data_IF_933723357837
#
_entry.id   IF_933723357837
#
_cell.length_a   1.000
_cell.length_b   1.000
_cell.length_c   1.000
_cell.angle_alpha   90.00
_cell.angle_beta   90.00
_cell.angle_gamma   90.00
#
_symmetry.space_group_name_H-M   'P 1'
#
loop_
_entity.id
_entity.type
_entity.pdbx_description
1 polymer ?
#
# COMPACT_ATOMS: atom_id res chain seq x y z
N UNK A 1 30.02 -16.15 7.40
CA UNK A 1 29.78 -14.80 6.63
C UNK A 1 28.65 -14.88 5.45
N UNK A 2 27.37 -14.65 5.82
CA UNK A 2 26.60 -14.67 5.52
C UNK A 2 26.17 -13.69 4.88
N UNK A 3 26.58 -13.51 3.20
CA UNK A 3 26.84 -12.80 2.05
C UNK A 3 24.87 -12.58 2.45
N UNK A 4 24.33 -11.21 3.02
CA UNK A 4 23.47 -10.62 3.42
C UNK A 4 22.73 -9.88 2.23
N UNK A 5 22.31 -10.32 1.17
CA UNK A 5 22.14 -10.04 -0.54
C UNK A 5 21.01 -8.93 -0.16
N UNK A 6 21.26 -7.96 -0.15
CA UNK A 6 20.32 -6.60 -0.55
C UNK A 6 19.63 -6.59 -1.94
N UNK A 7 18.84 -7.03 -2.82
CA UNK A 7 18.79 -6.85 -4.26
C UNK A 7 18.86 -4.42 -4.09
N UNK A 8 19.01 -4.47 -5.32
CA UNK A 8 19.31 -3.28 -6.00
C UNK A 8 18.40 -1.90 -5.81
N UNK A 9 17.47 -2.86 -5.84
CA UNK A 9 15.89 -2.12 -5.79
C UNK A 9 15.56 -1.93 -4.31
N UNK A 10 15.80 -2.97 -3.76
CA UNK A 10 15.40 -2.80 -1.71
C UNK A 10 16.90 -1.79 -1.42
N UNK A 11 18.12 -1.81 -1.94
CA UNK A 11 19.17 -0.72 -1.49
C UNK A 11 18.49 0.61 -1.80
N UNK A 12 18.23 0.73 -3.12
CA UNK A 12 17.60 1.83 -3.87
C UNK A 12 16.51 2.75 -2.71
N UNK A 13 15.95 2.04 -2.42
CA UNK A 13 14.86 2.10 -1.77
C UNK A 13 15.09 2.24 -0.28
N UNK A 14 16.08 1.65 0.63
CA UNK A 14 16.41 2.00 2.03
C UNK A 14 17.08 3.49 1.60
N UNK A 15 17.96 3.37 0.82
CA UNK A 15 18.76 4.80 0.81
C UNK A 15 17.96 5.99 0.41
N UNK A 16 16.79 5.84 -0.34
CA UNK A 16 15.36 6.66 -0.64
C UNK A 16 14.78 6.94 1.15
N UNK A 17 14.92 6.26 1.47
CA UNK A 17 14.16 6.37 2.96
C UNK A 17 15.30 6.68 3.89
N UNK A 18 16.51 7.19 3.63
CA UNK A 18 17.53 7.32 4.43
C UNK A 18 18.11 6.57 5.78
N UNK A 19 17.55 5.44 5.28
CA UNK A 19 18.86 3.75 5.96
C UNK A 19 20.08 4.52 5.27
N UNK A 20 21.26 4.31 5.81
CA UNK A 20 23.00 3.89 5.66
C UNK A 20 23.49 2.58 6.04
N UNK A 21 24.72 2.05 5.50
CA UNK A 21 24.62 0.67 5.52
C UNK A 21 25.47 0.95 6.81
N UNK A 22 25.27 -0.14 8.01
CA UNK A 22 26.15 -0.09 9.31
C UNK A 22 25.42 0.91 10.12
N UNK A 23 24.05 1.78 9.63
CA UNK A 23 23.70 2.73 10.80
C UNK A 23 22.96 1.92 12.54
N UNK A 24 23.31 2.91 13.37
CA UNK A 24 22.80 2.71 14.24
C UNK A 24 22.17 4.00 14.82
N UNK A 25 20.93 3.64 15.53
CA UNK A 25 20.27 4.89 15.96
C UNK A 25 20.84 6.08 16.58
N UNK A 26 20.38 6.54 16.24
CA UNK A 26 21.18 7.61 17.60
C UNK A 26 19.96 7.94 18.31
N UNK A 27 20.46 8.83 19.70
CA UNK A 27 19.82 8.62 21.17
C UNK A 27 18.27 9.25 20.81
N UNK A 28 18.06 9.97 19.90
CA UNK A 28 16.56 10.86 19.75
C UNK A 28 15.85 9.40 19.22
N UNK A 29 16.66 9.08 18.10
CA UNK A 29 15.68 7.39 17.43
C UNK A 29 15.75 6.33 18.14
N UNK A 30 16.44 6.04 19.21
CA UNK A 30 16.83 5.00 20.25
C UNK A 30 15.49 5.38 21.67
N UNK A 31 15.23 6.67 21.64
CA UNK A 31 14.37 7.19 22.59
C UNK A 31 12.84 6.95 21.72
N UNK A 32 12.82 7.23 20.69
CA UNK A 32 11.30 7.06 19.74
C UNK A 32 11.24 5.72 19.32
N UNK A 33 12.15 5.09 19.00
CA UNK A 33 11.71 3.33 18.93
C UNK A 33 11.63 2.93 20.52
N UNK A 34 11.82 3.47 21.15
CA UNK A 34 11.41 2.59 22.81
C UNK A 34 10.28 3.33 22.73
N UNK A 35 9.67 3.97 22.83
CA UNK A 35 9.03 4.68 22.88
C UNK A 35 7.95 3.81 21.99
N UNK A 36 7.81 3.89 20.86
CA UNK A 36 6.78 3.10 19.61
C UNK A 36 7.01 1.59 20.44
N UNK A 37 8.05 1.10 20.75
CA UNK A 37 7.67 -0.52 21.10
C UNK A 37 6.63 -0.27 22.69
N UNK A 38 6.77 0.24 23.36
CA UNK A 38 6.07 0.24 24.41
C UNK A 38 4.42 0.93 24.51
N UNK A 39 4.58 1.25 23.32
CA UNK A 39 3.07 1.57 22.91
C UNK A 39 2.63 0.63 21.99
N UNK A 40 3.18 -0.46 22.09
CA UNK A 40 2.87 -2.35 21.16
C UNK A 40 2.71 -2.56 22.99
N UNK A 41 3.66 -2.97 23.47
CA UNK A 41 3.91 -4.03 24.45
C UNK A 41 2.57 -3.61 25.59
N UNK A 42 1.87 -5.23 26.29
CA UNK A 42 1.37 -4.59 27.58
C UNK A 42 1.78 -5.42 27.78
N UNK A 43 0.47 -5.62 29.24
CA UNK A 43 0.67 -6.13 30.55
C UNK A 43 0.39 -7.64 30.59
N UNK A 44 -0.84 -7.61 30.03
CA UNK A 44 -1.31 -8.67 29.53
C UNK A 44 -0.53 -10.03 28.95
N UNK A 45 0.83 -9.40 27.98
CA UNK A 45 2.12 -10.60 27.42
C UNK A 45 1.50 -10.85 26.59
N UNK A 46 0.61 -10.49 25.27
CA UNK A 46 -0.09 -10.85 24.30
C UNK A 46 0.80 -10.10 23.32
N UNK A 47 2.08 -9.50 23.30
CA UNK A 47 3.09 -9.36 22.45
C UNK A 47 3.95 -9.20 23.06
N UNK A 48 5.18 -9.80 22.82
CA UNK A 48 6.48 -9.31 23.54
C UNK A 48 7.48 -9.24 22.54
N UNK A 49 8.42 -8.19 23.00
CA UNK A 49 9.43 -8.04 21.78
C UNK A 49 10.28 -8.84 21.78
N UNK A 50 10.85 -9.96 21.14
CA UNK A 50 12.01 -10.98 20.64
C UNK A 50 13.31 -10.03 20.07
N UNK A 51 14.43 -10.99 20.75
CA UNK A 51 15.90 -10.39 19.60
C UNK A 51 15.74 -10.08 18.21
N UNK A 52 15.31 -11.03 17.72
CA UNK A 52 14.81 -10.79 16.36
C UNK A 52 14.40 -9.67 15.91
N UNK A 53 12.97 -9.17 16.77
CA UNK A 53 12.48 -8.03 16.17
C UNK A 53 13.12 -6.78 16.92
N UNK A 54 13.54 -6.97 17.99
CA UNK A 54 14.44 -5.77 18.20
C UNK A 54 15.91 -5.63 17.47
N UNK A 55 16.60 -6.55 16.68
CA UNK A 55 17.47 -6.57 16.00
C UNK A 55 17.14 -5.68 14.41
N UNK A 56 15.72 -6.22 13.89
CA UNK A 56 15.34 -5.85 13.33
C UNK A 56 14.98 -4.07 13.07
N UNK A 57 14.11 -3.92 14.54
CA UNK A 57 14.36 -2.53 14.91
C UNK A 57 15.35 -1.62 14.70
N UNK A 58 16.30 -2.04 15.16
CA UNK A 58 17.45 -1.32 15.44
C UNK A 58 18.05 -1.07 14.07
N UNK A 59 17.81 -1.66 13.26
CA UNK A 59 18.24 -1.69 11.24
C UNK A 59 17.52 -0.67 10.77
N UNK A 60 16.33 -1.07 10.81
CA UNK A 60 15.13 -0.45 9.59
C UNK A 60 13.87 0.21 10.75
N UNK A 61 14.23 0.43 11.95
CA UNK A 61 13.07 1.24 12.70
C UNK A 61 13.37 2.55 12.39
N UNK A 62 12.21 3.48 11.77
CA UNK A 62 12.01 4.99 11.67
C UNK A 62 11.91 5.25 10.41
N UNK A 63 11.99 3.64 9.30
CA UNK A 63 12.21 4.26 7.81
C UNK A 63 10.57 4.04 7.54
N UNK A 64 9.87 5.00 6.58
CA UNK A 64 9.40 4.52 5.73
C UNK A 64 9.70 4.32 4.29
N UNK A 65 10.00 3.38 3.90
CA UNK A 65 9.74 2.55 2.84
C UNK A 65 9.25 2.97 1.36
N UNK A 66 9.71 3.38 0.48
CA UNK A 66 8.61 3.26 -0.91
C UNK A 66 8.31 1.92 -1.42
N UNK A 67 7.32 1.62 -2.19
CA UNK A 67 7.19 1.06 -2.82
C UNK A 67 8.59 1.53 -4.48
N UNK A 68 9.49 0.38 -4.59
CA UNK A 68 10.08 0.59 -5.30
C UNK A 68 9.75 0.15 -7.58
N UNK A 69 8.48 -0.23 -7.37
CA UNK A 69 7.88 0.07 -8.41
C UNK A 69 6.75 -0.79 -8.54
N UNK A 70 5.96 -0.92 -9.79
CA UNK A 70 4.49 -1.64 -9.66
C UNK A 70 4.58 -3.23 -8.68
N UNK A 71 5.46 -3.61 -9.37
CA UNK A 71 5.69 -4.96 -8.46
C UNK A 71 6.09 -6.32 -9.40
N UNK A 72 6.41 -7.37 -8.98
CA UNK A 72 7.02 -8.59 -8.95
C UNK A 72 6.31 -9.80 -9.53
N UNK A 73 4.91 -9.54 -9.44
CA UNK A 73 4.09 -10.99 -9.19
C UNK A 73 3.02 -10.25 -8.71
N UNK A 74 3.14 -9.46 -7.13
CA UNK A 74 2.35 -8.51 -7.17
C UNK A 74 2.40 -7.26 -6.63
N UNK A 75 1.40 -6.24 -6.20
CA UNK A 75 1.72 -5.12 -6.07
C UNK A 75 2.97 -4.92 -5.50
N UNK A 76 3.74 -3.98 -5.44
CA UNK A 76 4.54 -3.69 -4.32
C UNK A 76 3.99 -2.96 -3.37
N UNK A 77 4.07 -3.04 -2.24
CA UNK A 77 3.81 -2.03 -1.45
C UNK A 77 5.15 -1.56 -0.27
N UNK A 78 5.14 -0.15 0.20
CA UNK A 78 5.42 0.83 0.91
C UNK A 78 5.36 -0.20 2.25
N UNK A 79 6.04 0.62 2.92
CA UNK A 79 6.07 0.19 4.71
C UNK A 79 6.59 1.24 5.71
N UNK A 80 5.75 1.93 6.73
CA UNK A 80 6.45 2.84 7.57
C UNK A 80 6.69 1.55 8.75
N UNK A 81 8.03 1.66 9.09
CA UNK A 81 8.80 0.90 9.69
C UNK A 81 8.66 1.43 11.25
N UNK A 82 7.47 1.99 11.80
CA UNK A 82 6.77 1.93 13.30
C UNK A 82 6.70 0.98 14.04
N UNK A 83 6.76 0.53 15.09
CA UNK A 83 5.59 0.23 15.99
C UNK A 83 4.71 0.79 16.35
N UNK A 84 4.57 1.54 16.59
CA UNK A 84 3.47 2.48 16.91
C UNK A 84 2.22 2.92 15.88
N UNK A 85 2.67 3.09 14.29
CA UNK A 85 1.64 3.10 13.63
C UNK A 85 0.75 1.62 13.26
N UNK A 86 1.12 0.58 14.32
CA UNK A 86 0.77 -0.99 14.34
C UNK A 86 0.10 -0.80 15.42
N UNK A 87 0.47 0.02 16.87
CA UNK A 87 -0.20 0.03 18.02
C UNK A 87 -1.58 -0.72 18.53
N UNK A 88 -3.06 -0.74 17.64
CA UNK A 88 -4.10 -0.94 17.75
C UNK A 88 -4.23 -3.20 17.42
N UNK A 89 -2.97 -3.30 16.90
CA UNK A 89 -3.05 -4.44 15.90
C UNK A 89 -2.60 -5.85 17.07
N UNK A 90 -2.21 -5.91 18.11
CA UNK A 90 -1.71 -6.82 19.29
C UNK A 90 -2.77 -8.03 19.06
N UNK A 91 -3.44 -7.09 19.02
CA UNK A 91 -4.78 -9.07 19.04
C UNK A 91 -4.36 -9.86 17.75
N UNK A 92 -4.14 -9.11 16.61
CA UNK A 92 -4.36 -9.54 15.00
C UNK A 92 -2.50 -10.29 15.45
N UNK A 93 -1.52 -9.78 15.94
CA UNK A 93 -0.14 -10.49 16.00
C UNK A 93 -0.43 -11.47 16.90
N UNK A 94 -1.28 -11.38 17.79
CA UNK A 94 -1.11 -12.49 18.82
C UNK A 94 -1.98 -13.69 18.29
N UNK A 95 -2.94 -13.33 17.01
CA UNK A 95 -3.44 -14.38 16.04
C UNK A 95 -2.71 -15.39 15.38
N UNK A 96 -1.53 -14.57 14.79
CA UNK A 96 -0.36 -14.85 14.02
C UNK A 96 0.50 -16.02 15.25
N UNK A 97 0.98 -15.35 16.64
CA UNK A 97 1.61 -16.00 16.98
C UNK A 97 1.20 -17.20 17.78
N UNK A 98 -0.04 -17.38 18.07
CA UNK A 98 -0.92 -18.36 18.24
C UNK A 98 -0.98 -19.96 17.33
N UNK A 99 -0.86 -19.31 16.04
CA UNK A 99 -1.00 -19.98 14.76
C UNK A 99 0.16 -21.02 14.33
N UNK A 100 1.72 -19.53 14.45
CA UNK A 100 2.72 -20.87 14.62
C UNK A 100 3.28 -21.11 15.55
N UNK A 101 2.84 -20.93 16.69
CA UNK A 101 3.56 -21.44 18.42
C UNK A 101 4.83 -20.44 18.22
N UNK A 102 4.69 -19.28 18.13
CA UNK A 102 6.10 -18.32 18.28
C UNK A 102 5.91 -16.93 18.58
N UNK A 103 6.40 -16.43 19.25
CA UNK A 103 6.66 -14.92 19.94
C UNK A 103 5.94 -14.30 18.20
N UNK A 104 5.71 -13.23 18.26
CA UNK A 104 5.52 -12.22 16.89
C UNK A 104 4.55 -10.90 17.29
N UNK A 105 6.34 -9.90 17.06
CA UNK A 105 6.16 -8.96 17.13
C UNK A 105 5.85 -7.99 15.71
N UNK A 106 4.94 -6.70 15.97
CA UNK A 106 4.38 -5.85 15.05
C UNK A 106 5.37 -4.77 15.00
N UNK A 107 6.11 -4.79 13.70
CA UNK A 107 7.08 -4.08 13.60
C UNK A 107 6.38 -2.78 12.96
N UNK A 108 5.61 -2.62 12.06
CA UNK A 108 5.18 -1.67 11.65
C UNK A 108 3.44 -1.44 10.92
N UNK A 109 3.29 -1.20 9.74
CA UNK A 109 2.49 -1.16 8.81
C UNK A 109 2.79 -1.06 7.64
N UNK A 110 1.78 -1.55 6.51
CA UNK A 110 2.25 -1.82 5.54
C UNK A 110 0.68 -1.07 5.36
N UNK A 111 0.80 -0.10 3.86
CA UNK A 111 -1.03 0.85 3.47
C UNK A 111 -1.76 0.01 3.76
N UNK A 112 -2.37 -1.77 3.69
CA UNK A 112 -3.46 -2.41 3.86
C UNK A 112 -3.63 -3.11 5.08
N UNK A 113 -2.07 -3.41 5.65
CA UNK A 113 -2.31 -4.09 6.98
C UNK A 113 -0.11 -4.41 7.75
N UNK A 114 -0.74 -4.66 9.03
CA UNK A 114 0.02 -5.06 9.77
C UNK A 114 1.56 -5.58 9.23
N UNK A 115 2.65 -5.43 9.40
CA UNK A 115 4.03 -5.89 8.72
C UNK A 115 4.53 -6.07 10.69
N UNK A 116 4.72 -7.33 11.02
CA UNK A 116 5.58 -8.21 12.10
C UNK A 116 6.24 -9.14 11.52
N UNK A 117 7.69 -9.57 12.65
CA UNK A 117 8.26 -10.36 12.38
C UNK A 117 8.35 -10.86 13.69
N UNK A 118 8.56 -12.76 13.49
CA UNK A 118 8.24 -13.37 14.49
C UNK A 118 9.91 -13.99 15.28
N UNK A 119 9.61 -14.33 16.48
CA UNK A 119 11.35 -14.75 17.64
C UNK A 119 12.19 -15.42 16.49
N UNK A 120 12.12 -16.12 15.05
CA UNK A 120 12.67 -16.16 13.98
C UNK A 120 14.17 -15.32 13.38
N UNK A 121 13.07 -14.37 13.17
CA UNK A 121 13.63 -13.59 12.43
C UNK A 121 12.57 -13.05 10.69
N UNK A 122 11.84 -14.40 10.90
CA UNK A 122 10.85 -14.36 9.45
C UNK A 122 9.89 -12.99 9.44
N UNK A 123 10.09 -12.37 8.52
CA UNK A 123 8.68 -11.22 8.14
C UNK A 123 7.76 -11.56 7.44
N UNK A 124 6.32 -11.46 8.06
CA UNK A 124 4.95 -10.95 7.69
C UNK A 124 4.41 -10.06 7.64
N UNK A 125 3.67 -10.09 7.17
CA UNK A 125 2.60 -9.15 6.61
C UNK A 125 0.91 -9.54 6.65
N UNK A 126 0.15 -8.69 7.32
CA UNK A 126 -1.04 -8.82 7.30
C UNK A 126 -1.93 -8.79 5.87
N UNK A 127 -2.59 -9.63 5.48
CA UNK A 127 -3.48 -8.89 3.99
C UNK A 127 -4.87 -8.82 4.75
N UNK A 128 -5.72 -8.45 3.26
CA UNK A 128 -7.22 -8.48 3.67
C UNK A 128 -8.06 -9.46 4.91
N UNK A 129 -7.65 -10.92 4.83
CA UNK A 129 -8.53 -11.61 5.49
C UNK A 129 -7.23 -12.94 6.31
N UNK A 130 -6.20 -12.58 5.65
CA UNK A 130 -4.67 -13.88 6.18
C UNK A 130 -3.85 -13.44 6.39
N UNK A 131 -2.69 -13.98 7.32
CA UNK A 131 -1.38 -13.44 7.02
C UNK A 131 -0.69 -13.90 5.91
N UNK A 132 0.58 -13.85 5.78
CA UNK A 132 1.48 -13.97 4.84
C UNK A 132 2.80 -13.60 4.50
N UNK A 133 3.36 -14.79 4.21
CA UNK A 133 5.06 -14.84 4.78
C UNK A 133 5.77 -14.46 3.83
N UNK A 134 6.83 -13.05 4.12
CA UNK A 134 7.54 -12.54 2.68
C UNK A 134 8.83 -13.27 2.84
N UNK A 135 9.27 -13.45 4.02
CA UNK A 135 10.68 -13.90 3.66
C UNK A 135 11.51 -14.58 4.83
N UNK A 136 12.65 -15.29 5.30
CA UNK A 136 13.14 -15.94 6.06
C UNK A 136 14.34 -14.71 6.92
N UNK A 137 14.80 -13.81 6.12
CA UNK A 137 15.36 -12.64 6.81
C UNK A 137 14.25 -11.72 6.39
N UNK A 138 15.08 -10.18 7.34
CA UNK A 138 14.40 -9.07 7.04
C UNK A 138 14.71 -8.44 5.46
N UNK A 139 15.86 -8.71 5.12
CA UNK A 139 15.99 -8.14 3.55
C UNK A 139 14.95 -9.15 2.77
N UNK A 140 15.28 -10.22 2.64
CA UNK A 140 14.88 -11.03 1.99
C UNK A 140 13.19 -10.64 1.79
N UNK A 141 12.48 -10.54 2.93
CA UNK A 141 11.07 -10.35 3.30
C UNK A 141 10.79 -8.69 2.90
N UNK A 142 11.67 -7.38 3.04
CA UNK A 142 11.51 -6.25 2.70
C UNK A 142 11.85 -6.11 1.14
N UNK A 143 12.76 -7.00 0.93
CA UNK A 143 12.88 -7.11 -0.87
C UNK A 143 11.48 -7.42 -1.56
N UNK A 144 10.64 -8.83 -1.24
CA UNK A 144 9.38 -9.13 -1.44
C UNK A 144 8.80 -8.44 -1.26
N UNK A 145 8.34 -7.10 -0.34
CA UNK A 145 7.69 -6.25 0.01
C UNK A 145 7.22 -4.99 -1.42
N UNK A 146 8.66 -4.58 -1.49
CA UNK A 146 8.91 -3.05 -2.20
C UNK A 146 8.96 -3.32 -3.68
N UNK A 147 9.09 -4.95 -3.92
CA UNK A 147 9.57 -4.87 -5.33
C UNK A 147 8.41 -5.96 -5.69
N UNK A 148 7.54 -6.19 -4.67
CA UNK A 148 6.20 -7.11 -5.01
C UNK A 148 6.68 -8.30 -5.80
N UNK A 149 7.07 -9.10 -5.29
CA UNK A 149 7.03 -10.70 -5.44
C UNK A 149 6.15 -11.28 -4.23
N UNK A 150 5.27 -12.13 -4.68
CA UNK A 150 4.33 -12.80 -4.53
C UNK A 150 4.79 -13.47 -2.86
N UNK A 151 4.37 -13.48 -2.11
CA UNK A 151 4.31 -13.96 -0.78
C UNK A 151 3.82 -14.99 -0.87
N UNK A 152 3.87 -16.34 0.37
CA UNK A 152 2.91 -16.93 0.86
C UNK A 152 2.38 -17.24 1.82
N UNK A 153 0.92 -17.44 1.50
CA UNK A 153 0.15 -17.78 2.17
C UNK A 153 0.20 -18.62 3.63
N UNK A 154 0.16 -18.06 4.62
CA UNK A 154 0.26 -19.10 6.11
C UNK A 154 -1.01 -19.56 6.51
N UNK A 155 -1.43 -20.52 6.18
CA UNK A 155 -2.42 -22.00 6.92
C UNK A 155 -2.77 -21.72 7.99
N UNK A 156 -3.90 -21.87 8.11
CA UNK A 156 -4.82 -22.01 9.65
C UNK A 156 -3.55 -23.03 10.75
N UNK A 157 -2.70 -23.96 10.39
CA UNK A 157 -2.37 -24.84 10.99
C UNK A 157 -0.77 -24.49 10.70
N UNK A 158 -0.56 -23.14 10.50
CA UNK A 158 0.49 -22.10 10.88
C UNK A 158 1.95 -22.43 9.87
N UNK A 159 1.35 -23.48 8.86
CA UNK A 159 2.25 -23.51 7.62
C UNK A 159 2.33 -22.36 5.88
N UNK A 160 3.27 -22.76 5.90
CA UNK A 160 3.47 -21.96 3.89
C UNK A 160 4.12 -22.97 3.26
N UNK A 161 4.04 -22.79 2.20
CA UNK A 161 5.03 -22.97 1.18
C UNK A 161 5.94 -22.03 0.95
N UNK A 162 7.40 -22.89 0.64
CA UNK A 162 8.43 -21.60 0.40
C UNK A 162 7.82 -21.26 -1.04
N UNK A 163 8.13 -19.51 -0.90
CA UNK A 163 7.92 -18.81 -2.11
C UNK A 163 9.32 -18.82 -3.02
N UNK A 164 9.19 -18.54 -4.31
CA UNK A 164 10.20 -18.84 -5.15
C UNK A 164 11.71 -17.72 -4.86
N UNK A 165 12.35 -18.02 -4.73
CA UNK A 165 14.14 -17.50 -4.57
C UNK A 165 13.65 -15.96 -5.21
N UNK A 166 14.26 -15.17 -4.66
CA UNK A 166 15.01 -13.49 -5.55
C UNK A 166 15.22 -13.96 -6.68
N UNK A 167 14.96 -13.06 -7.57
CA UNK A 167 16.17 -13.28 -8.78
C UNK A 167 17.08 -12.54 -8.34
N UNK A 168 18.05 -12.43 -8.56
CA UNK A 168 19.65 -12.16 -7.88
C UNK A 168 19.81 -10.32 -8.65
N UNK A 169 19.11 -10.51 -9.64
CA UNK A 169 18.84 -9.12 -10.62
C UNK A 169 17.54 -8.69 -10.73
N UNK A 170 16.55 -7.21 -10.03
CA UNK A 170 15.57 -7.09 -11.18
C UNK A 170 15.77 -6.40 -12.59
N UNK A 171 14.89 -7.09 -12.87
CA UNK A 171 14.51 -6.09 -14.19
C UNK A 171 14.43 -4.10 -14.19
N UNK A 172 15.09 -3.60 -14.69
CA UNK A 172 15.11 -2.30 -14.71
C UNK A 172 14.80 -1.97 -16.19
N UNK A 173 14.13 -3.26 -16.92
CA UNK A 173 13.35 -2.51 -18.69
C UNK A 173 11.89 -2.34 -18.00
N UNK A 174 11.99 -1.21 -18.50
CA UNK A 174 10.51 -0.35 -18.31
C UNK A 174 9.34 -1.19 -18.68
N UNK A 175 8.22 -0.86 -17.55
CA UNK A 175 7.22 -1.16 -17.86
C UNK A 175 6.41 -0.43 -18.63
N UNK A 176 6.18 -1.12 -19.98
CA UNK A 176 5.02 -0.55 -21.42
C UNK A 176 4.20 -1.32 -21.08
N UNK A 177 2.93 -0.52 -20.40
CA UNK A 177 1.78 -1.60 -20.81
C UNK A 177 0.32 -0.72 -20.87
N UNK A 178 0.08 -0.63 -22.82
CA UNK A 178 -1.24 -0.12 -23.22
C UNK A 178 -2.43 -1.09 -23.15
N UNK A 179 -2.56 -2.25 -22.36
CA UNK A 179 -3.24 -2.93 -22.37
C UNK A 179 -4.75 -2.18 -22.06
N UNK A 180 -6.19 -3.22 -21.57
CA UNK A 180 -7.49 -2.84 -21.02
C UNK A 180 -7.01 -2.61 -19.90
N UNK A 181 -6.09 -2.52 -18.71
CA UNK A 181 -5.76 -2.69 -17.63
C UNK A 181 -5.67 -1.20 -18.00
N UNK A 182 -5.08 -0.61 -18.24
CA UNK A 182 -4.67 0.82 -18.37
C UNK A 182 -5.91 1.66 -18.31
N UNK A 183 -6.35 1.04 -19.97
CA UNK A 183 -7.98 2.12 -20.20
C UNK A 183 -8.98 1.79 -18.67
N UNK A 184 -9.21 1.07 -17.89
CA UNK A 184 -9.70 0.83 -16.91
C UNK A 184 -9.56 1.33 -16.02
N UNK A 185 -7.89 1.88 -15.69
CA UNK A 185 -7.21 2.54 -14.18
C UNK A 185 -7.20 3.97 -14.96
N UNK A 186 -7.32 4.46 -16.26
CA UNK A 186 -7.26 5.71 -17.01
C UNK A 186 -9.22 6.30 -16.34
N UNK A 187 -9.79 5.75 -16.72
CA UNK A 187 -11.07 5.71 -16.56
C UNK A 187 -11.36 5.70 -15.38
N UNK A 188 -10.92 4.75 -13.99
CA UNK A 188 -11.02 4.89 -13.05
C UNK A 188 -10.74 6.36 -11.99
N UNK A 189 -9.17 6.79 -12.55
CA UNK A 189 -8.73 7.98 -12.02
C UNK A 189 -9.37 8.48 -12.94
N UNK A 190 -9.84 9.28 -14.09
CA UNK A 190 -10.43 10.19 -14.50
C UNK A 190 -12.11 10.52 -13.80
N UNK A 191 -12.38 9.56 -13.65
CA UNK A 191 -13.62 9.69 -12.76
C UNK A 191 -13.68 10.51 -11.43
N UNK A 192 -12.39 9.82 -10.29
CA UNK A 192 -12.25 10.26 -9.19
C UNK A 192 -12.16 12.05 -9.26
N UNK A 193 -10.99 12.43 -10.28
CA UNK A 193 -10.43 13.76 -10.79
C UNK A 193 -11.83 14.20 -10.91
N UNK A 194 -12.75 13.91 -12.01
CA UNK A 194 -14.34 14.66 -12.18
C UNK A 194 -15.21 15.13 -10.62
N UNK A 195 -14.83 13.87 -9.84
CA UNK A 195 -15.75 13.91 -8.17
C UNK A 195 -14.92 14.88 -7.75
N UNK A 196 -13.77 15.16 -7.41
CA UNK A 196 -12.66 16.64 -7.24
C UNK A 196 -13.98 17.81 -6.93
N UNK A 197 -14.41 17.99 -8.18
CA UNK A 197 -14.81 19.71 -8.57
C UNK A 197 -16.23 19.69 -8.00
N UNK A 198 -17.63 18.47 -8.36
CA UNK A 198 -18.19 19.46 -7.25
C UNK A 198 -17.58 19.37 -5.45
N UNK A 199 -17.23 18.50 -4.90
CA UNK A 199 -16.49 18.55 -3.69
C UNK A 199 -15.87 20.25 -3.51
N UNK A 200 -15.31 20.90 -4.16
CA UNK A 200 -14.96 22.04 -4.17
C UNK A 200 -15.55 23.07 -4.35
N UNK A 201 -16.70 23.18 -4.98
CA UNK A 201 -18.05 23.84 -5.20
C UNK A 201 -18.48 24.21 -4.39
N UNK A 202 -18.43 22.75 -3.33
CA UNK A 202 -19.53 23.18 -2.38
C UNK A 202 -18.61 23.40 -0.69
N UNK A 203 -17.18 24.09 -1.16
CA UNK A 203 -16.53 24.48 -0.10
C UNK A 203 -15.73 23.45 0.90
N UNK A 204 -15.75 22.38 -0.29
CA UNK A 204 -14.74 21.05 0.62
C UNK A 204 -13.49 20.90 0.52
N UNK A 205 -12.82 21.36 0.96
CA UNK A 205 -11.26 22.15 0.49
C UNK A 205 -10.03 20.96 0.09
N UNK A 206 -10.33 20.10 0.64
CA UNK A 206 -8.82 18.95 1.21
C UNK A 206 -8.94 17.39 0.88
N UNK A 207 -8.78 17.48 -0.19
CA UNK A 207 -8.65 15.62 -0.45
C UNK A 207 -7.04 16.01 -0.32
N UNK A 208 -6.86 15.18 0.47
CA UNK A 208 -4.75 14.99 0.40
C UNK A 208 -3.96 14.01 -0.09
N UNK A 209 -4.87 12.49 0.13
CA UNK A 209 -4.63 11.53 0.08
C UNK A 209 -5.72 10.46 -0.84
N UNK A 210 -4.71 10.11 -1.85
CA UNK A 210 -5.03 8.88 -2.61
C UNK A 210 -4.14 7.77 -2.95
N UNK A 211 -5.54 6.90 -2.35
CA UNK A 211 -5.05 5.29 -2.57
C UNK A 211 -5.85 4.91 -3.69
N UNK A 212 -4.44 4.12 -4.52
CA UNK A 212 -5.37 3.44 -5.58
C UNK A 212 -4.87 2.00 -5.83
N UNK A 213 -5.71 1.12 -5.72
CA UNK A 213 -5.71 -0.32 -5.47
C UNK A 213 -6.33 -1.30 -6.81
N UNK A 214 -5.52 -1.98 -7.09
CA UNK A 214 -6.24 -2.55 -8.59
C UNK A 214 -6.10 -4.28 -8.50
N UNK A 215 -7.20 -4.84 -8.11
CA UNK A 215 -7.30 -6.52 -8.21
C UNK A 215 -7.28 -7.27 -9.24
N UNK A 216 -5.95 -8.29 -9.42
CA UNK A 216 -6.69 -8.98 -10.76
C UNK A 216 -7.50 -10.04 -10.85
N UNK A 217 -7.38 -10.51 -11.50
CA UNK A 217 -8.62 -12.11 -11.49
C UNK A 217 -7.82 -13.30 -10.87
N UNK A 218 -8.37 -14.00 -10.54
CA UNK A 218 -8.12 -15.19 -9.55
C UNK A 218 -6.78 -14.62 -8.38
N UNK A 219 -6.24 -13.46 -7.93
CA UNK A 219 -5.46 -13.00 -7.27
C UNK A 219 -6.08 -12.63 -5.91
N UNK A 220 -5.57 -13.43 -4.43
CA UNK A 220 -5.93 -13.14 -3.42
C UNK A 220 -4.98 -11.74 -2.82
N UNK A 221 -3.88 -11.10 -3.52
CA UNK A 221 -3.43 -9.52 -3.45
C UNK A 221 -3.61 -9.15 -4.22
N UNK A 222 -3.80 -7.75 -4.16
CA UNK A 222 -3.81 -6.58 -5.36
C UNK A 222 -2.48 -6.57 -6.39
N UNK A 223 -2.89 -6.34 -7.57
CA UNK A 223 -1.54 -6.53 -8.36
C UNK A 223 -1.07 -4.90 -8.54
N UNK A 224 -1.70 -3.98 -7.65
CA UNK A 224 -1.03 -2.47 -7.94
C UNK A 224 -1.44 -2.21 -6.63
N UNK A 225 -0.87 -1.68 -6.01
CA UNK A 225 -1.30 -0.81 -4.60
C UNK A 225 -0.01 0.71 -4.44
N UNK A 226 -0.71 1.77 -4.35
CA UNK A 226 -0.07 3.33 -4.42
C UNK A 226 -0.46 3.96 -3.35
N UNK A 227 -0.48 4.38 -2.88
CA UNK A 227 -0.52 5.71 -1.97
C UNK A 227 0.16 6.92 -2.68
N UNK A 228 -0.63 8.14 -2.52
CA UNK A 228 -0.20 9.29 -3.11
C UNK A 228 -0.75 10.42 -1.84
N UNK A 229 0.21 10.98 -1.41
CA UNK A 229 0.06 12.58 -1.00
C UNK A 229 -0.51 13.62 -2.05
N UNK A 230 -1.51 14.14 -1.81
CA UNK A 230 -2.51 14.89 -3.10
C UNK A 230 -1.78 16.45 -2.10
N UNK A 231 -1.72 17.71 -3.14
CA UNK A 231 -1.63 18.77 -2.90
C UNK A 231 -2.80 19.15 -3.03
N UNK A 232 -3.78 19.83 -2.27
CA UNK A 232 -5.10 20.20 -2.34
C UNK A 232 -4.99 21.19 -3.03
N UNK A 233 -4.63 22.39 -3.29
CA UNK A 233 -4.19 23.22 -4.31
C UNK A 233 -4.65 22.60 -5.94
N UNK A 234 -4.33 21.59 -6.60
CA UNK A 234 -3.80 21.42 -7.63
C UNK A 234 -4.33 19.37 -7.73
N UNK A 235 -5.46 18.81 -7.35
CA UNK A 235 -5.50 17.59 -6.88
C UNK A 235 -6.02 16.92 -8.60
N UNK A 236 -6.11 17.45 -9.38
CA UNK A 236 -6.54 17.15 -10.39
C UNK A 236 -5.65 16.75 -11.51
N UNK A 237 -4.67 17.87 -11.28
CA UNK A 237 -3.18 17.57 -12.52
C UNK A 237 -2.45 16.74 -11.50
N UNK A 238 -2.23 16.36 -10.10
CA UNK A 238 -1.78 15.50 -9.63
C UNK A 238 -2.17 14.19 -10.34
N UNK A 239 -3.75 13.76 -10.09
CA UNK A 239 -4.31 12.47 -10.41
C UNK A 239 -4.31 12.04 -11.82
N UNK A 240 -4.19 13.26 -12.81
CA UNK A 240 -3.41 13.25 -14.25
C UNK A 240 -2.33 12.85 -14.50
N UNK A 241 -1.73 13.28 -13.98
CA UNK A 241 0.38 13.22 -13.36
C UNK A 241 0.37 11.47 -12.92
N UNK A 242 -0.12 11.06 -12.21
CA UNK A 242 -0.22 9.56 -11.59
C UNK A 242 -0.62 8.69 -12.54
N UNK A 243 -2.00 9.06 -12.94
CA UNK A 243 -2.13 7.94 -14.68
C UNK A 243 -1.07 7.67 -15.55
N UNK A 244 -0.58 8.79 -16.12
CA UNK A 244 0.38 8.58 -16.66
C UNK A 244 1.63 7.99 -16.53
N UNK A 245 1.92 7.86 -15.05
CA UNK A 245 3.28 7.13 -14.85
C UNK A 245 2.54 5.87 -14.32
N UNK A 246 1.84 5.30 -13.78
CA UNK A 246 1.22 3.88 -13.65
C UNK A 246 0.99 2.95 -14.41
N UNK A 247 1.93 2.04 -14.34
CA UNK A 247 1.87 1.41 -15.54
C UNK A 247 1.57 -0.41 -14.84
N UNK A 248 0.64 -0.71 -15.48
CA UNK A 248 0.70 -2.66 -15.32
C UNK A 248 1.49 -3.20 -15.45
N UNK A 249 1.37 -4.77 -15.07
CA UNK A 249 2.69 -5.78 -16.10
C UNK A 249 2.33 -5.90 -17.23
N UNK A 250 2.45 -5.82 -17.99
CA UNK A 250 2.13 -6.78 -19.58
C UNK A 250 1.05 -8.89 -19.34
N UNK A 251 0.48 -8.11 -19.51
CA UNK A 251 -0.46 -9.89 -19.68
C UNK A 251 -1.26 -9.94 -17.98
N UNK A 252 -1.09 -8.59 -17.15
CA UNK A 252 -2.44 -8.97 -15.97
C UNK A 252 -4.04 -8.40 -16.32
N UNK A 253 -4.58 -9.12 -15.90
CA UNK A 253 -6.15 -9.10 -16.04
C UNK A 253 -6.72 -8.68 -15.04
N UNK A 254 -6.79 -7.05 -15.04
CA UNK A 254 -7.67 -6.32 -13.74
C UNK A 254 -9.00 -6.73 -13.78
N UNK A 255 -9.29 -6.93 -12.65
CA UNK A 255 -10.90 -6.78 -12.62
C UNK A 255 -11.96 -5.80 -12.07
N UNK A 256 -10.85 -5.39 -11.04
CA UNK A 256 -11.29 -3.82 -10.32
C UNK A 256 -10.40 -3.35 -10.19
N UNK A 257 -10.80 -1.86 -10.16
CA UNK A 257 -9.52 -0.93 -9.99
C UNK A 257 -10.55 -0.13 -8.78
N UNK A 258 -10.19 0.30 -7.99
CA UNK A 258 -10.42 1.33 -6.49
C UNK A 258 -9.77 2.06 -6.23
N UNK A 259 -10.05 3.21 -6.46
CA UNK A 259 -9.43 4.68 -6.12
C UNK A 259 -10.43 5.28 -4.91
N UNK A 260 -9.23 5.75 -3.73
CA UNK A 260 -9.92 6.29 -2.56
C UNK A 260 -9.45 7.49 -2.92
N UNK A 261 -10.36 8.65 -2.66
CA UNK A 261 -9.92 10.06 -2.11
C UNK A 261 -10.17 10.15 -0.55
N UNK A 262 -9.21 10.93 -0.25
CA UNK A 262 -9.48 11.27 1.52
C UNK A 262 -8.70 12.30 2.07
N UNK A 263 -9.41 13.35 3.28
CA UNK A 263 -8.90 13.95 3.53
C UNK A 263 -7.95 13.94 3.88
N UNK A 264 -6.50 14.71 4.14
CA UNK A 264 -4.88 14.89 4.76
C UNK A 264 -5.22 14.25 6.35
N UNK A 265 -4.37 13.78 6.66
CA UNK A 265 -4.46 13.08 8.10
C UNK A 265 -4.18 14.45 9.30
N UNK A 266 -4.29 15.63 9.35
CA UNK A 266 -4.31 16.50 9.82
C UNK A 266 -5.41 17.66 10.03
N UNK A 267 -6.34 17.49 9.00
CA UNK A 267 -7.72 18.29 9.06
C UNK A 267 -8.70 18.05 9.81
N UNK A 268 -8.52 18.86 11.19
CA UNK A 268 -9.59 19.01 12.10
C UNK A 268 -10.77 19.70 11.08
N UNK A 269 -11.84 18.72 12.14
CA UNK A 269 -12.75 18.51 12.18
C UNK A 269 -14.37 18.14 10.90
N UNK A 270 -13.40 17.44 10.22
CA UNK A 270 -14.32 16.72 8.72
C UNK A 270 -13.50 15.59 8.19
N UNK A 271 -13.60 14.92 8.66
CA UNK A 271 -13.16 13.17 7.70
C UNK A 271 -14.00 13.18 6.32
N UNK A 272 -13.78 13.37 5.57
CA UNK A 272 -14.41 13.39 4.06
C UNK A 272 -13.73 12.01 3.17
N UNK A 273 -14.58 11.35 2.46
CA UNK A 273 -13.92 9.94 1.49
C UNK A 273 -14.72 9.92 0.33
N UNK A 274 -14.34 10.17 -0.89
CA UNK A 274 -14.87 9.47 -2.53
C UNK A 274 -14.14 8.38 -2.41
N UNK A 275 -15.09 7.46 -2.81
CA UNK A 275 -14.82 6.41 -3.59
C UNK A 275 -15.41 5.63 -4.78
N UNK A 276 -14.15 5.53 -5.96
CA UNK A 276 -14.66 5.12 -7.03
C UNK A 276 -14.04 3.79 -6.86
N UNK A 277 -15.23 2.94 -7.72
CA UNK A 277 -14.70 1.64 -7.95
C UNK A 277 -15.53 1.27 -9.32
N UNK A 278 -14.34 0.68 -10.60
CA UNK A 278 -14.76 0.24 -11.70
C UNK A 278 -14.28 -1.05 -11.31
N UNK A 279 -14.64 -1.68 -12.42
CA UNK A 279 -14.80 -3.16 -12.47
C UNK A 279 -14.69 -3.35 -13.92
N UNK A 280 -13.68 -4.66 -14.29
CA UNK A 280 -13.79 -5.26 -15.55
C UNK A 280 -14.41 -6.53 -16.26
N UNK A 281 -15.71 -6.73 -16.06
CA UNK A 281 -16.77 -7.48 -16.12
C UNK A 281 -17.06 -6.95 -17.85
N UNK A 282 -17.68 -7.98 -18.18
CA UNK A 282 -18.55 -7.53 -19.52
C UNK A 282 -19.42 -6.30 -19.46
N UNK A 283 -19.80 -5.80 -18.47
CA UNK A 283 -20.75 -4.38 -18.46
C UNK A 283 -19.65 -3.05 -18.40
N UNK A 284 -18.03 -3.63 -18.12
CA UNK A 284 -17.20 -2.73 -18.00
C UNK A 284 -18.01 -1.16 -16.90
N UNK A 285 -18.08 -1.31 -15.93
CA UNK A 285 -18.99 -0.61 -15.18
C UNK A 285 -17.99 0.02 -14.11
N UNK A 286 -18.26 1.40 -13.54
CA UNK A 286 -18.11 2.13 -12.83
C UNK A 286 -18.91 2.69 -12.06
N UNK A 287 -18.19 2.87 -10.78
CA UNK A 287 -19.66 3.28 -9.63
C UNK A 287 -19.22 4.29 -8.60
N UNK A 288 -19.34 5.58 -8.34
CA UNK A 288 -18.87 6.74 -7.77
C UNK A 288 -19.73 6.66 -6.57
N UNK A 289 -19.39 6.81 -5.20
CA UNK A 289 -19.67 6.90 -3.63
C UNK A 289 -18.92 8.28 -3.38
N UNK A 290 -20.10 8.84 -2.35
CA UNK A 290 -19.60 9.97 -1.82
C UNK A 290 -19.37 9.65 -0.14
N UNK A 291 -19.12 10.26 0.89
CA UNK A 291 -19.43 9.89 2.23
C UNK A 291 -18.67 11.23 2.80
N UNK A 292 -19.59 11.70 3.65
CA UNK A 292 -19.35 12.88 4.67
C UNK A 292 -18.81 12.57 6.05
N UNK A 293 -18.66 13.79 6.49
CA UNK A 293 -18.25 13.89 7.87
C UNK A 293 -17.97 13.28 9.26
N UNK A 294 -19.30 12.26 9.07
CA UNK A 294 -20.06 11.72 9.98
C UNK A 294 -19.71 10.02 9.38
N UNK A 295 -19.30 9.53 8.00
CA UNK A 295 -19.89 8.63 7.32
C UNK A 295 -21.51 8.55 6.71
N UNK A 296 -22.13 9.93 6.98
CA UNK A 296 -23.53 9.81 6.29
C UNK A 296 -23.51 9.83 4.60
N UNK A 297 -24.49 9.51 3.89
CA UNK A 297 -24.20 9.63 2.51
C UNK A 297 -24.68 11.13 2.48
N UNK A 298 -24.18 11.87 1.59
CA UNK A 298 -24.36 13.09 0.95
C UNK A 298 -25.82 13.23 0.41
N UNK A 299 -26.82 14.46 0.36
CA UNK A 299 -27.97 14.39 0.16
C UNK A 299 -28.30 14.76 -1.57
N UNK A 300 -27.06 14.90 -2.20
CA UNK A 300 -26.87 14.40 -3.70
C UNK A 300 -26.10 13.06 -4.07
N UNK A 301 -25.40 12.15 -3.00
CA UNK A 301 -24.30 11.50 -3.63
C UNK A 301 -25.70 10.23 -4.14
N UNK A 302 -25.77 10.19 -5.45
CA UNK A 302 -26.56 9.42 -6.93
C UNK A 302 -25.46 8.30 -6.75
N UNK A 303 -25.45 7.28 -6.59
CA UNK A 303 -24.23 5.97 -6.94
C UNK A 303 -24.50 6.13 -8.14
N UNK A 304 -23.27 6.50 -9.14
CA UNK A 304 -23.24 7.14 -10.17
C UNK A 304 -22.79 5.84 -11.29
N UNK A 305 -23.35 4.95 -11.94
CA UNK A 305 -22.90 4.01 -12.70
C UNK A 305 -22.69 4.51 -13.86
N UNK A 306 -21.66 4.51 -14.80
CA UNK A 306 -21.45 4.44 -16.10
C UNK A 306 -20.46 3.46 -16.75
N UNK A 307 -20.48 2.91 -18.30
CA UNK A 307 -19.46 2.52 -18.51
C UNK A 307 -18.04 3.06 -18.98
N UNK A 308 -17.07 2.09 -18.94
CA UNK A 308 -15.76 2.83 -19.40
C UNK A 308 -15.31 3.15 -20.86
N UNK A 309 -16.07 2.98 -21.70
CA UNK A 309 -15.90 3.70 -22.77
C UNK A 309 -16.72 4.79 -22.79
N UNK A 310 -18.24 5.27 -22.16
CA UNK A 310 -18.57 6.63 -21.98
C UNK A 310 -17.16 7.89 -21.17
N UNK A 311 -16.75 6.47 -20.22
CA UNK A 311 -15.55 7.76 -19.25
C UNK A 311 -14.37 7.97 -19.94
N UNK A 312 -13.70 6.73 -21.26
CA UNK A 312 -12.66 6.88 -21.89
C UNK A 312 -12.74 8.53 -22.64
N UNK A 313 -13.96 8.39 -23.01
CA UNK A 313 -14.13 9.46 -24.22
C UNK A 313 -14.09 11.11 -23.09
N UNK A 314 -14.57 11.23 -21.39
CA UNK A 314 -13.98 12.20 -20.93
C UNK A 314 -12.59 12.29 -20.47
N UNK A 315 -11.98 11.00 -20.40
CA UNK A 315 -10.54 10.70 -19.94
C UNK A 315 -9.63 11.26 -21.28
N UNK A 316 -10.03 10.87 -22.35
CA UNK A 316 -9.22 11.57 -23.49
C UNK A 316 -9.29 13.30 -23.98
N UNK A 317 -10.62 13.52 -23.58
CA UNK A 317 -10.68 14.97 -23.26
C UNK A 317 -9.89 16.13 -22.03
N UNK A 318 -9.93 15.12 -21.20
CA UNK A 318 -9.10 15.46 -19.71
C UNK A 318 -6.98 15.76 -20.63
N UNK A 319 -6.60 14.47 -21.10
CA UNK A 319 -5.15 14.75 -21.59
C UNK A 319 -5.19 15.85 -23.02
N UNK A 320 -6.08 15.55 -23.81
CA UNK A 320 -6.22 16.94 -24.23
C UNK A 320 -6.53 18.33 -23.86
N UNK A 321 -7.12 18.88 -22.95
CA UNK A 321 -6.50 19.95 -22.15
C UNK A 321 -6.17 20.40 -21.09
N UNK A 322 -5.15 18.93 -20.22
CA UNK A 322 -3.77 19.63 -19.60
C UNK A 322 -2.64 19.98 -21.04
N UNK A 323 -2.68 19.82 -22.18
CA UNK A 323 -2.05 20.45 -23.35
C UNK A 323 -2.79 21.86 -23.61
N UNK A 324 -1.89 22.99 -23.36
CA UNK A 324 -2.54 24.04 -23.47
C UNK A 324 -3.84 24.61 -23.61
N UNK A 325 -4.40 25.94 -22.30
CA UNK A 325 -4.37 27.05 -22.28
C UNK A 325 -4.52 27.17 -20.94
#
# INVERSE_FOLDING_TARGET
MTDVRITTALHEALVEAGWTAGRRPDADAEQRLLTAILSVVDEDGLVELSEAAQRFLEQYGDLTLPPAGPGVEVAAHGAVIDPAAAHGSRTVAAGLARRLGASVFPVGWTGDGVLAVDAQGRLFRQGRSDWWYLGGTPEEGLARLVEGYAPARVGADGRWSEPAPLPRTVHQDGWVDNGPASELLAAGMALAAEATRPLRRHGVPALGRLTLTVEGEGAELPILYREFDLDPADPEGQIAEIVDRTFLRPGTRPVRVTVRLAAPPSADDHDWDVLVVARADRSRQLTLRHRGPAGEPMPDSTELTATVAALAALGTAHRTTGGTA
#
